data_IF_417667060528
#
_entry.id   IF_417667060528
#
_cell.length_a   1.000
_cell.length_b   1.000
_cell.length_c   1.000
_cell.angle_alpha   90.00
_cell.angle_beta   90.00
_cell.angle_gamma   90.00
#
_symmetry.space_group_name_H-M   'P 1'
#
loop_
_entity.id
_entity.type
_entity.pdbx_description
1 polymer ?
#
# COMPACT_ATOMS: atom_id res chain seq x y z
N UNK A 1 -1.26 15.70 60.33
CA UNK A 1 -2.09 15.52 59.40
C UNK A 1 -1.49 15.18 58.03
N UNK A 2 -1.11 14.26 57.77
CA UNK A 2 -0.14 13.58 56.28
C UNK A 2 -1.30 12.80 55.54
N UNK A 3 -1.35 13.39 54.69
CA UNK A 3 -2.12 13.07 53.74
C UNK A 3 -1.48 12.00 52.67
N UNK A 4 -2.14 11.17 52.22
CA UNK A 4 -0.97 9.89 51.67
C UNK A 4 -1.46 9.95 50.31
N UNK A 5 -0.66 10.20 48.80
CA UNK A 5 -1.05 9.83 47.85
C UNK A 5 -0.95 8.56 47.41
N UNK A 6 -2.18 8.11 46.89
CA UNK A 6 -2.33 7.36 45.88
C UNK A 6 -1.77 6.71 44.94
N UNK A 7 -0.64 6.22 44.65
CA UNK A 7 -0.04 6.14 43.13
C UNK A 7 -0.97 5.06 42.53
N UNK A 8 -1.62 5.55 41.41
CA UNK A 8 -2.74 4.27 40.58
C UNK A 8 -1.77 4.32 39.49
N UNK A 9 -1.48 3.03 39.80
CA UNK A 9 -0.54 1.95 38.32
C UNK A 9 -1.92 1.50 37.12
N UNK A 10 -1.95 2.81 36.66
CA UNK A 10 -2.61 2.50 35.06
C UNK A 10 -2.01 1.26 34.36
N UNK A 11 -2.76 -0.34 34.50
CA UNK A 11 -2.31 -1.58 33.97
C UNK A 11 -2.92 -0.96 32.12
N UNK A 12 -1.34 -0.98 31.27
CA UNK A 12 -1.77 -0.96 29.69
C UNK A 12 -1.68 -2.39 29.83
N UNK A 13 -2.71 -2.92 29.34
CA UNK A 13 -2.48 -4.32 28.67
C UNK A 13 -2.70 -4.44 27.74
N UNK A 14 -0.84 -4.76 27.44
CA UNK A 14 -0.87 -4.93 25.99
C UNK A 14 -1.22 -6.37 25.60
N UNK A 15 -2.12 -5.93 24.69
CA UNK A 15 -2.65 -6.69 23.39
C UNK A 15 -1.29 -7.47 22.84
N UNK A 16 -1.32 -8.12 23.18
CA UNK A 16 -0.31 -9.29 22.40
C UNK A 16 -1.30 -9.90 21.17
N UNK A 17 -0.67 -9.12 20.18
CA UNK A 17 -1.29 -9.71 18.83
C UNK A 17 -0.57 -10.80 18.35
N UNK A 18 -1.04 -11.76 18.29
CA UNK A 18 -0.66 -12.71 17.95
C UNK A 18 0.36 -12.87 16.30
N UNK A 19 1.98 -13.37 16.28
CA UNK A 19 2.28 -13.25 15.17
C UNK A 19 1.78 -14.13 13.68
N UNK A 20 0.62 -13.50 13.17
CA UNK A 20 0.05 -14.07 12.30
C UNK A 20 1.46 -15.19 11.31
N UNK A 21 0.83 -16.33 11.21
CA UNK A 21 1.16 -17.60 9.87
C UNK A 21 1.65 -17.08 8.78
N UNK A 22 3.16 -16.96 8.79
CA UNK A 22 3.23 -16.88 6.62
C UNK A 22 2.20 -17.44 5.63
N UNK A 23 2.00 -16.45 4.59
CA UNK A 23 0.95 -17.16 3.58
C UNK A 23 -0.22 -17.26 4.20
N UNK A 24 -0.74 -16.75 5.27
CA UNK A 24 -2.53 -16.47 5.22
C UNK A 24 -3.06 -15.70 5.02
N UNK A 25 -4.40 -15.67 5.03
CA UNK A 25 -5.41 -14.53 4.36
C UNK A 25 -6.15 -14.88 5.65
N UNK A 26 -6.86 -13.60 5.89
CA UNK A 26 -8.27 -13.63 7.07
C UNK A 26 -8.69 -11.99 6.97
N UNK A 27 -10.20 -12.39 7.80
CA UNK A 27 -10.56 -11.12 8.39
C UNK A 27 -10.69 -11.34 9.43
N UNK A 28 -9.68 -11.64 10.65
CA UNK A 28 -9.79 -11.45 12.06
C UNK A 28 -8.38 -10.34 11.99
N UNK A 29 -8.66 -9.98 13.13
CA UNK A 29 -7.17 -8.85 13.52
C UNK A 29 -6.46 -9.13 13.53
N UNK A 30 -5.52 -8.95 13.25
CA UNK A 30 -4.07 -9.10 13.61
C UNK A 30 -3.28 -9.33 12.24
N UNK A 31 -2.11 -9.29 12.39
CA UNK A 31 -0.91 -9.10 11.56
C UNK A 31 -0.63 -10.48 10.63
N UNK A 32 -0.40 -10.21 9.31
CA UNK A 32 -0.09 -11.17 8.03
C UNK A 32 1.16 -10.61 7.28
N UNK A 33 2.15 -11.45 7.59
CA UNK A 33 3.32 -10.94 6.77
C UNK A 33 4.12 -12.42 6.18
N UNK A 34 4.09 -12.68 4.82
CA UNK A 34 3.17 -11.96 3.66
C UNK A 34 1.86 -12.23 3.79
N UNK A 35 1.13 -11.26 3.19
CA UNK A 35 -0.56 -11.61 2.90
C UNK A 35 -0.73 -12.77 1.75
N UNK A 36 -1.02 -13.71 1.67
CA UNK A 36 -1.56 -14.46 0.65
C UNK A 36 0.04 -15.46 0.15
N UNK A 37 0.40 -15.81 -0.88
CA UNK A 37 1.19 -16.23 -1.55
C UNK A 37 1.91 -15.28 -1.94
N UNK A 38 2.63 -14.46 -0.85
CA UNK A 38 3.51 -13.10 -1.48
C UNK A 38 2.80 -12.16 -1.80
N UNK A 39 1.77 -11.93 -2.26
CA UNK A 39 0.79 -11.55 -2.88
C UNK A 39 0.85 -9.85 -2.44
N UNK A 40 0.67 -9.69 -0.90
CA UNK A 40 0.93 -8.37 0.01
C UNK A 40 2.14 -8.46 0.58
N UNK A 41 2.81 -7.45 0.66
CA UNK A 41 3.76 -7.94 1.95
C UNK A 41 3.62 -7.69 3.03
N UNK A 42 2.82 -6.79 3.85
CA UNK A 42 2.19 -6.66 4.76
C UNK A 42 0.64 -6.60 5.51
N UNK A 43 -0.05 -7.07 5.35
CA UNK A 43 -1.48 -6.82 6.13
C UNK A 43 -1.69 -6.49 7.73
N UNK A 44 -2.33 -5.51 8.25
CA UNK A 44 -2.77 -5.82 9.56
C UNK A 44 -4.43 -5.59 9.27
N UNK A 45 -4.87 -6.56 9.98
CA UNK A 45 -6.41 -6.61 9.66
C UNK A 45 -6.72 -5.42 11.33
N UNK A 46 -7.14 -4.50 11.36
CA UNK A 46 -7.26 -3.78 12.90
C UNK A 46 -8.67 -4.03 13.39
N UNK A 47 -9.84 -4.20 12.28
CA UNK A 47 -11.09 -4.68 12.89
C UNK A 47 -11.82 -5.29 11.42
N UNK A 48 -12.25 -6.47 11.63
CA UNK A 48 -13.13 -7.17 10.82
C UNK A 48 -14.28 -6.10 10.12
N UNK A 49 -14.52 -6.41 8.87
CA UNK A 49 -15.51 -5.85 8.14
C UNK A 49 -16.23 -6.61 6.84
N UNK A 50 -17.35 -5.86 6.29
CA UNK A 50 -17.46 -6.58 4.96
C UNK A 50 -17.25 -5.89 4.17
N UNK A 51 -16.92 -6.01 2.49
CA UNK A 51 -16.38 -5.15 1.22
C UNK A 51 -17.62 -4.53 1.00
N UNK A 52 -18.97 -5.84 0.90
CA UNK A 52 -19.82 -5.46 0.38
C UNK A 52 -20.80 -4.61 0.99
N UNK A 53 -20.43 -4.46 2.53
CA UNK A 53 -21.44 -3.40 3.41
C UNK A 53 -21.16 -1.93 2.64
N UNK A 54 -19.90 -1.43 1.92
CA UNK A 54 -19.68 -0.51 1.55
C UNK A 54 -19.87 0.01 0.09
N UNK A 55 -20.21 1.05 -0.18
CA UNK A 55 -20.66 1.64 -1.82
C UNK A 55 -19.58 1.77 -2.41
N UNK A 56 -18.52 2.02 -1.92
CA UNK A 56 -17.25 2.56 -2.77
C UNK A 56 -15.99 2.16 -1.74
N UNK A 57 -14.97 2.72 -2.83
CA UNK A 57 -13.46 3.02 -2.50
C UNK A 57 -12.95 4.77 -3.00
N UNK A 58 -12.46 5.46 -1.72
CA UNK A 58 -12.36 6.46 -2.31
C UNK A 58 -10.73 6.19 -2.46
N UNK A 59 -10.48 6.71 -2.99
CA UNK A 59 -8.32 7.01 -2.81
C UNK A 59 -7.85 8.47 -2.14
N UNK A 60 -7.41 9.04 -0.99
CA UNK A 60 -6.99 10.19 -0.95
C UNK A 60 -5.77 10.69 -1.56
N UNK A 61 -5.61 12.04 -2.07
CA UNK A 61 -4.08 12.23 -2.79
C UNK A 61 -2.75 10.72 -1.90
N UNK A 62 -1.94 10.58 -2.18
CA UNK A 62 -1.11 10.08 -1.58
C UNK A 62 0.58 10.99 -1.08
N UNK A 63 0.70 10.95 0.18
CA UNK A 63 1.37 11.77 0.70
C UNK A 63 3.19 11.09 0.17
N UNK A 64 3.54 12.20 -0.40
CA UNK A 64 4.58 11.78 -1.22
C UNK A 64 5.88 12.88 -0.97
N UNK A 65 5.85 12.65 0.60
CA UNK A 65 6.85 13.99 1.69
C UNK A 65 7.79 13.00 1.65
N UNK A 66 7.82 11.54 2.30
CA UNK A 66 8.71 10.67 2.87
C UNK A 66 9.29 9.94 1.54
N UNK A 67 8.69 9.82 0.28
CA UNK A 67 9.52 9.49 -0.85
C UNK A 67 11.19 10.30 -1.24
N UNK A 68 12.50 9.24 -1.03
CA UNK A 68 13.22 10.29 -2.05
C UNK A 68 13.12 10.87 -3.06
N UNK A 69 14.00 11.95 -2.80
CA UNK A 69 13.69 13.21 -4.03
C UNK A 69 14.44 12.33 -5.05
N UNK A 70 15.06 11.69 -5.89
CA UNK A 70 16.38 10.79 -6.30
C UNK A 70 17.70 11.61 -6.40
N UNK A 71 18.65 11.20 -7.15
CA UNK A 71 19.88 11.57 -7.46
C UNK A 71 20.53 11.72 -8.92
N UNK A 72 21.19 12.76 -9.06
CA UNK A 72 21.79 13.26 -10.14
C UNK A 72 20.45 13.35 -11.49
N UNK A 73 21.06 12.73 -12.25
CA UNK A 73 20.41 12.36 -13.54
C UNK A 73 19.00 11.62 -13.34
N UNK A 74 18.90 10.64 -12.41
CA UNK A 74 17.31 10.11 -11.95
C UNK A 74 16.35 10.89 -11.26
N UNK A 75 16.84 12.41 -10.48
CA UNK A 75 15.98 13.21 -10.68
C UNK A 75 14.66 13.64 -10.49
N UNK A 76 14.74 13.89 -11.90
CA UNK A 76 14.01 13.72 -12.79
C UNK A 76 12.95 13.11 -13.37
N UNK A 77 13.51 12.00 -13.24
CA UNK A 77 12.30 10.57 -13.65
C UNK A 77 11.86 10.43 -12.24
N UNK A 78 12.31 10.72 -10.94
CA UNK A 78 11.86 10.34 -9.33
C UNK A 78 10.58 11.43 -9.31
N UNK A 79 10.92 13.06 -9.87
CA UNK A 79 9.96 13.80 -9.47
C UNK A 79 8.65 13.45 -10.47
N UNK A 80 9.05 13.23 -11.91
CA UNK A 80 7.83 13.04 -12.77
C UNK A 80 7.46 11.70 -12.40
N UNK A 81 7.78 10.61 -11.79
CA UNK A 81 7.11 9.37 -11.24
C UNK A 81 6.01 9.90 -9.71
N UNK A 82 6.61 10.63 -9.14
CA UNK A 82 5.74 11.68 -8.08
C UNK A 82 4.35 12.17 -8.52
N UNK A 83 4.46 13.15 -9.43
CA UNK A 83 3.29 13.96 -9.86
C UNK A 83 2.33 13.23 -11.01
N UNK A 84 2.56 11.57 -10.93
CA UNK A 84 1.91 10.81 -11.41
C UNK A 84 1.44 9.35 -10.69
N UNK A 85 1.80 9.49 -9.77
CA UNK A 85 1.80 8.35 -8.88
C UNK A 85 0.73 8.02 -8.21
N UNK A 86 -0.16 8.73 -7.84
CA UNK A 86 -1.82 8.83 -7.60
C UNK A 86 -2.51 8.03 -8.55
N UNK A 87 -2.27 8.68 -9.64
CA UNK A 87 -3.39 7.87 -11.06
C UNK A 87 -2.97 6.89 -11.34
N UNK A 88 -1.54 6.64 -11.04
CA UNK A 88 -0.93 4.97 -11.15
C UNK A 88 -1.70 3.88 -10.71
N UNK A 89 -1.36 4.38 -8.85
CA UNK A 89 -1.79 3.28 -7.93
C UNK A 89 -3.71 3.31 -7.82
N UNK A 90 -4.15 4.25 -8.44
CA UNK A 90 -5.73 4.13 -8.47
C UNK A 90 -5.99 3.63 -9.22
N UNK A 91 -5.65 3.74 -10.85
CA UNK A 91 -5.95 2.95 -12.16
C UNK A 91 -5.46 1.39 -11.36
N UNK A 92 -4.65 0.88 -11.02
CA UNK A 92 -4.08 -0.75 -10.40
C UNK A 92 -5.01 -0.89 -9.01
N UNK A 93 -5.37 -0.26 -8.53
CA UNK A 93 -6.70 -0.34 -7.24
C UNK A 93 -7.91 -0.38 -8.43
N UNK A 94 -8.35 0.04 -9.21
CA UNK A 94 -9.70 -0.23 -10.09
C UNK A 94 -9.51 -1.43 -10.77
N UNK A 95 -8.16 -1.54 -11.36
CA UNK A 95 -8.29 -3.17 -11.99
C UNK A 95 -8.59 -4.18 -10.68
N UNK A 96 -7.79 -4.37 -9.61
CA UNK A 96 -7.77 -5.48 -8.91
C UNK A 96 -9.08 -5.46 -8.24
N UNK A 97 -10.09 -4.19 -7.89
CA UNK A 97 -11.31 -4.54 -7.57
C UNK A 97 -12.61 -4.83 -8.55
N UNK A 98 -11.90 -4.64 -9.59
CA UNK A 98 -12.91 -4.59 -10.89
C UNK A 98 -12.96 -6.41 -11.23
N UNK A 99 -11.85 -7.11 -10.50
CA UNK A 99 -11.78 -8.61 -11.03
C UNK A 99 -13.02 -9.30 -10.25
N UNK A 100 -13.29 -8.98 -8.93
CA UNK A 100 -14.39 -9.56 -8.61
C UNK A 100 -15.54 -9.09 -8.13
N UNK A 101 -15.26 -7.64 -8.12
CA UNK A 101 -16.73 -6.44 -7.87
C UNK A 101 -16.78 -5.28 -8.69
N UNK A 102 -18.42 -4.93 -8.22
CA UNK A 102 -18.91 -3.25 -9.68
C UNK A 102 -18.94 -2.28 -8.73
N UNK A 103 -18.04 -2.42 -7.52
CA UNK A 103 -17.58 -1.18 -6.65
C UNK A 103 -16.81 -0.19 -7.04
N UNK A 104 -17.84 1.11 -7.04
CA UNK A 104 -16.99 1.61 -7.97
C UNK A 104 -15.52 1.93 -6.88
N UNK A 105 -14.49 2.82 -8.23
CA UNK A 105 -13.28 3.42 -7.07
C UNK A 105 -12.69 5.00 -7.56
N UNK A 106 -12.83 5.84 -7.31
CA UNK A 106 -12.70 7.14 -7.31
C UNK A 106 -11.85 8.02 -6.62
N UNK A 107 -10.89 8.71 -7.23
CA UNK A 107 -10.38 9.74 -6.58
C UNK A 107 -10.77 10.33 -5.42
N UNK A 108 -10.29 11.31 -4.16
CA UNK A 108 -10.74 11.36 -3.33
C UNK A 108 -10.80 11.51 -1.88
N UNK A 109 -11.89 12.05 -1.39
CA UNK A 109 -11.43 11.62 0.04
C UNK A 109 -12.85 10.53 0.91
N UNK A 110 -13.70 10.42 -0.18
CA UNK A 110 -15.24 9.93 0.06
C UNK A 110 -15.56 10.21 0.92
N UNK A 111 -16.92 10.00 1.18
CA UNK A 111 -18.36 10.50 1.88
C UNK A 111 -19.64 9.18 2.40
N UNK A 112 -19.53 9.36 2.93
CA UNK A 112 -20.85 8.57 3.80
C UNK A 112 -20.17 7.30 4.13
N UNK A 113 -21.07 6.09 3.62
CA UNK A 113 -20.79 4.79 3.96
C UNK A 113 -19.74 4.06 2.61
N UNK A 114 -18.37 4.57 2.54
CA UNK A 114 -17.29 4.11 1.34
C UNK A 114 -16.07 3.96 2.41
N UNK A 115 -15.22 3.10 1.81
CA UNK A 115 -13.91 3.29 2.38
C UNK A 115 -12.76 4.13 1.87
N UNK A 116 -11.93 4.79 2.61
CA UNK A 116 -11.06 5.58 2.33
C UNK A 116 -9.65 5.07 2.24
N UNK A 117 -8.92 5.17 1.17
CA UNK A 117 -7.45 4.83 1.16
C UNK A 117 -6.68 5.64 1.21
N UNK A 118 -5.71 5.68 2.51
CA UNK A 118 -4.92 6.96 2.75
C UNK A 118 -3.53 6.01 2.44
N UNK A 119 -2.52 6.40 1.71
CA UNK A 119 -1.34 5.84 1.22
C UNK A 119 -0.38 6.87 1.38
N UNK A 120 0.71 6.63 1.95
CA UNK A 120 2.01 6.78 1.79
C UNK A 120 2.88 6.44 1.00
N UNK A 121 3.58 7.29 0.09
CA UNK A 121 5.22 6.73 -0.74
C UNK A 121 6.39 6.98 -0.04
N UNK A 122 6.70 5.70 0.71
CA UNK A 122 8.15 5.43 0.93
C UNK A 122 8.94 5.47 0.31
N UNK A 123 8.62 4.67 -0.83
CA UNK A 123 10.01 4.95 -1.53
C UNK A 123 9.63 4.54 -3.33
N UNK A 124 10.59 5.71 -4.40
CA UNK A 124 10.00 5.50 -5.20
C UNK A 124 11.63 5.26 -5.80
N UNK A 125 12.11 4.34 -6.78
CA UNK A 125 13.43 4.11 -6.92
C UNK A 125 13.24 3.38 -8.49
N UNK A 126 14.11 4.47 -9.31
CA UNK A 126 14.39 4.38 -10.89
C UNK A 126 15.11 2.85 -10.95
N UNK A 127 16.01 2.68 -10.14
CA UNK A 127 16.59 1.13 -10.52
C UNK A 127 17.59 1.25 -11.02
N UNK A 128 18.95 0.66 -11.83
CA UNK A 128 20.10 1.03 -12.56
C UNK A 128 19.84 0.32 -13.58
N UNK A 129 19.61 1.03 -14.74
CA UNK A 129 19.89 0.61 -16.34
C UNK A 129 20.38 -0.12 -16.57
N UNK A 130 21.75 -0.21 -16.31
CA UNK A 130 23.42 -0.85 -16.61
C UNK A 130 22.84 -2.03 -15.45
N UNK A 131 22.48 -2.33 -14.31
CA UNK A 131 22.19 -3.54 -13.89
C UNK A 131 21.06 -4.53 -14.59
N UNK A 132 20.08 -3.96 -14.83
CA UNK A 132 18.72 -4.51 -15.69
C UNK A 132 19.27 -4.92 -17.10
N UNK A 133 20.61 -4.47 -17.73
CA UNK A 133 20.82 -4.61 -19.14
C UNK A 133 22.40 -5.86 -18.84
N UNK A 134 22.78 -6.03 -17.48
CA UNK A 134 24.06 -7.13 -17.89
C UNK A 134 24.12 -7.99 -16.72
N UNK A 135 22.68 -7.88 -15.54
CA UNK A 135 22.82 -8.78 -14.49
C UNK A 135 21.80 -9.95 -15.08
N UNK A 136 20.70 -9.38 -15.52
CA UNK A 136 19.41 -10.16 -15.61
C UNK A 136 18.83 -10.24 -14.14
N UNK A 137 17.93 -11.23 -13.82
CA UNK A 137 17.06 -11.87 -13.16
C UNK A 137 16.83 -10.58 -11.90
N UNK A 138 16.21 -9.41 -12.82
CA UNK A 138 15.80 -8.40 -11.12
C UNK A 138 16.48 -7.59 -10.57
N UNK A 139 17.81 -7.80 -11.29
CA UNK A 139 18.51 -6.56 -10.56
C UNK A 139 18.94 -5.22 -11.67
N UNK A 140 18.57 -4.26 -10.76
CA UNK A 140 18.06 -2.65 -11.05
C UNK A 140 17.26 -2.58 -11.73
N UNK A 141 15.56 -3.76 -11.29
CA UNK A 141 14.42 -3.12 -11.32
C UNK A 141 14.52 -1.77 -10.70
N UNK A 142 13.21 -1.07 -11.19
CA UNK A 142 12.51 -0.23 -10.60
C UNK A 142 11.45 -0.66 -9.43
N UNK A 143 11.19 0.25 -8.54
CA UNK A 143 10.23 -0.58 -7.55
C UNK A 143 9.91 1.14 -7.36
N UNK A 144 8.41 0.85 -6.49
CA UNK A 144 7.90 1.65 -5.79
C UNK A 144 7.09 0.52 -4.30
N UNK A 145 7.18 1.59 -3.38
CA UNK A 145 6.82 1.21 -1.80
C UNK A 145 6.22 2.12 -0.88
N UNK A 146 4.57 1.38 -0.84
CA UNK A 146 3.69 2.12 -0.46
C UNK A 146 3.78 1.53 1.16
N UNK A 147 2.80 2.21 2.07
CA UNK A 147 2.18 2.18 3.14
C UNK A 147 0.58 3.00 3.22
N UNK A 148 0.08 2.93 4.04
CA UNK A 148 -1.04 3.13 4.79
C UNK A 148 -2.30 2.70 5.04
N UNK A 149 -3.46 3.31 4.89
CA UNK A 149 -4.89 2.78 5.73
C UNK A 149 -5.69 2.74 5.00
N UNK A 150 -6.63 1.65 5.33
CA UNK A 150 -7.98 1.92 5.02
C UNK A 150 -8.62 2.10 6.00
N UNK A 151 -10.07 3.32 5.72
CA UNK A 151 -10.30 3.63 7.08
C UNK A 151 -11.99 3.92 6.45
N UNK A 152 -13.36 3.55 7.49
CA UNK A 152 -14.11 3.87 6.85
C UNK A 152 -14.61 5.53 7.22
N UNK A 153 -15.08 5.99 5.57
CA UNK A 153 -15.18 7.69 5.38
C UNK A 153 -15.67 8.19 6.56
N UNK A 154 -17.16 7.92 7.02
CA UNK A 154 -17.87 8.29 8.06
C UNK A 154 -17.36 8.62 9.07
N UNK A 155 -16.57 7.63 10.01
CA UNK A 155 -16.19 7.68 11.31
C UNK A 155 -14.92 8.09 11.19
N UNK A 156 -13.92 8.11 10.25
CA UNK A 156 -12.41 7.95 10.16
C UNK A 156 -11.51 6.86 10.44
N UNK A 157 -12.76 5.34 11.17
CA UNK A 157 -11.98 4.34 11.93
C UNK A 157 -11.29 3.22 11.07
N UNK A 158 -9.86 2.93 11.62
CA UNK A 158 -9.43 2.33 10.61
C UNK A 158 -9.45 0.67 10.67
N UNK A 159 -9.68 0.13 10.16
CA UNK A 159 -9.97 -1.44 9.29
C UNK A 159 -8.56 -2.02 8.87
N UNK A 160 -7.41 -2.00 8.25
CA UNK A 160 -6.70 -2.21 7.31
C UNK A 160 -5.61 -1.15 8.10
N UNK A 161 -4.45 -1.54 8.16
CA UNK A 161 -2.90 -0.75 7.39
C UNK A 161 -2.21 -1.53 6.43
N UNK A 162 -1.60 -1.42 5.63
CA UNK A 162 -0.69 -1.96 4.56
C UNK A 162 0.42 -1.70 4.41
N UNK A 163 1.53 -2.91 4.01
CA UNK A 163 2.96 -2.08 4.00
C UNK A 163 3.21 -2.95 2.21
N UNK A 164 3.64 -2.39 0.99
CA UNK A 164 3.37 -3.04 -0.24
C UNK A 164 4.86 -2.66 -0.64
N UNK A 165 5.51 -2.98 -1.67
CA UNK A 165 6.53 -3.04 -2.50
C UNK A 165 6.37 -3.90 -3.68
N UNK A 166 6.56 -3.55 -4.69
CA UNK A 166 6.40 -4.07 -6.16
C UNK A 166 7.40 -3.49 -7.04
N UNK A 167 8.03 -4.16 -8.23
CA UNK A 167 8.64 -4.13 -8.97
C UNK A 167 8.98 -4.37 -10.19
N UNK A 168 9.11 -3.43 -11.55
CA UNK A 168 8.78 -3.19 -12.63
C UNK A 168 10.48 -3.28 -13.23
N UNK A 169 10.59 -4.40 -14.58
CA UNK A 169 11.11 -4.25 -15.54
C UNK A 169 12.53 -5.41 -15.01
N UNK A 170 11.64 -6.40 -14.41
CA UNK A 170 12.43 -7.48 -14.07
C UNK A 170 12.50 -8.80 -15.00
N UNK A 171 11.89 -8.47 -16.13
CA UNK A 171 12.36 -9.48 -16.88
C UNK A 171 13.31 -8.88 -18.23
N UNK A 172 13.44 -10.63 -19.28
CA UNK A 172 14.25 -10.45 -19.88
C UNK A 172 13.80 -9.61 -21.49
N UNK A 173 12.65 -8.80 -21.61
CA UNK A 173 12.45 -7.70 -21.78
C UNK A 173 13.59 -6.48 -22.39
N UNK A 174 14.26 -6.63 -23.63
CA UNK A 174 15.40 -5.84 -24.44
C UNK A 174 14.64 -4.39 -24.28
N UNK A 175 13.49 -3.94 -23.70
CA UNK A 175 13.45 -2.80 -23.96
C UNK A 175 13.17 -2.11 -22.71
N UNK A 176 14.73 -1.20 -23.23
CA UNK A 176 14.96 -0.25 -21.62
C UNK A 176 13.66 0.49 -21.66
N UNK A 177 12.96 0.30 -20.86
CA UNK A 177 11.70 0.94 -20.37
C UNK A 177 12.63 2.38 -19.28
N UNK A 178 12.08 3.35 -19.57
CA UNK A 178 11.83 4.72 -18.96
C UNK A 178 11.77 4.42 -17.54
N UNK A 179 13.08 4.71 -16.79
CA UNK A 179 12.52 4.73 -15.26
C UNK A 179 11.23 5.34 -14.83
N UNK A 180 11.38 6.59 -15.18
CA UNK A 180 9.68 6.80 -14.36
C UNK A 180 8.27 5.80 -14.79
N UNK A 181 8.27 5.23 -16.01
CA UNK A 181 7.36 4.71 -16.47
C UNK A 181 7.21 3.44 -15.45
N UNK A 182 8.37 2.54 -15.06
CA UNK A 182 8.28 1.67 -14.59
C UNK A 182 8.22 1.53 -13.25
N UNK A 183 8.97 3.61 -12.47
CA UNK A 183 8.48 3.14 -11.21
C UNK A 183 6.89 3.72 -10.99
N UNK A 184 6.06 4.36 -11.80
CA UNK A 184 4.79 4.41 -12.13
C UNK A 184 3.96 2.74 -12.44
N UNK A 185 4.69 1.93 -13.21
CA UNK A 185 3.99 0.61 -13.30
C UNK A 185 4.12 -0.22 -12.09
N UNK A 186 5.13 0.21 -11.34
CA UNK A 186 5.52 -0.38 -9.64
C UNK A 186 4.25 -0.09 -8.79
N UNK A 187 4.12 1.27 -9.16
CA UNK A 187 2.40 1.84 -8.06
C UNK A 187 1.36 1.55 -8.62
N UNK A 188 0.93 1.16 -9.86
CA UNK A 188 0.10 0.47 -10.37
C UNK A 188 0.09 -0.47 -9.83
N UNK A 189 0.75 -1.73 -10.03
CA UNK A 189 0.79 -3.02 -9.40
C UNK A 189 0.86 -3.19 -8.00
N UNK A 190 1.11 -2.41 -6.96
CA UNK A 190 0.96 -1.71 -5.77
C UNK A 190 -0.30 -2.04 -5.71
N UNK A 191 -1.07 -0.83 -6.34
CA UNK A 191 -2.46 -0.74 -6.06
C UNK A 191 -3.63 -1.63 -6.69
N UNK A 192 -2.94 -2.54 -8.18
CA UNK A 192 -3.62 -3.85 -8.24
C UNK A 192 -3.56 -5.02 -6.78
N UNK A 193 -3.20 -5.20 -6.72
CA UNK A 193 -2.55 -6.16 -5.71
C UNK A 193 -3.48 -5.77 -3.85
N UNK A 194 -2.93 -4.83 -3.64
CA UNK A 194 -4.36 -4.13 -2.71
C UNK A 194 -5.57 -4.24 -3.36
N UNK A 195 -5.89 -4.01 -4.17
CA UNK A 195 -7.47 -4.23 -4.48
C UNK A 195 -8.02 -5.63 -4.68
N UNK A 196 -7.31 -6.56 -4.75
CA UNK A 196 -7.23 -7.83 -4.48
C UNK A 196 -7.75 -8.15 -3.00
N UNK A 197 -7.15 -7.49 -2.38
CA UNK A 197 -6.61 -7.68 -0.84
C UNK A 197 -8.31 -7.81 -0.45
N UNK A 198 -8.91 -7.11 -0.60
CA UNK A 198 -10.70 -6.59 -0.17
C UNK A 198 -11.64 -7.78 -0.68
N UNK A 199 -10.84 -8.77 -2.06
CA UNK A 199 -11.85 -9.94 -2.02
C UNK A 199 -11.94 -11.24 -0.72
N UNK A 200 -11.42 -10.73 -0.03
CA UNK A 200 -11.15 -11.83 1.42
C UNK A 200 -12.17 -10.99 2.36
N UNK A 201 -12.36 -9.80 2.54
CA UNK A 201 -13.49 -8.90 3.12
C UNK A 201 -14.89 -9.33 2.24
#
# INVERSE_FOLDING_TARGET
MRASQGLAWLLVAGLSIPAGAAGKTGNTPGKYVPWGDDEVDEIEVVKTFKFADYTGVSVAPLDTTKAPPGEGKEAKNVQGALAGVDESFLTGLKKGISSYSKAPVEPGAGSGHALVIKGTVVDLNPGSKGARMGVGFGAGAAHAKLTGEVVEADTGKVLLRFTHEKRAGSGMSFGGGNSRNLMLKSAEHVGEDLGKVFKVF
#
